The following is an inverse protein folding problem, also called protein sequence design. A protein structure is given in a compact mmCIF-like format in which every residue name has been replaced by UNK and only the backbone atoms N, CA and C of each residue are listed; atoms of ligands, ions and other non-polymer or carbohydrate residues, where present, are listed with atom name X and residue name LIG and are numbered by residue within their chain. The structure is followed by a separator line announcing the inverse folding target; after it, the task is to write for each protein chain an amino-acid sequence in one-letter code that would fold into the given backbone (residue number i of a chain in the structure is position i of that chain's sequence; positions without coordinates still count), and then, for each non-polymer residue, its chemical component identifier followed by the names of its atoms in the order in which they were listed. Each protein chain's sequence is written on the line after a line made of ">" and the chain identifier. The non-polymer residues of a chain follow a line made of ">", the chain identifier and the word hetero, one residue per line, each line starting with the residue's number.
data_IF_236260927083
#
_entry.id   IF_236260927083
#
_cell.length_a   1.000
_cell.length_b   1.000
_cell.length_c   1.000
_cell.angle_alpha   90.00
_cell.angle_beta   90.00
_cell.angle_gamma   90.00
#
_symmetry.space_group_name_H-M   'P 1'
#
loop_
_entity.id
_entity.type
_entity.pdbx_description
1 polymer ?
#
# COMPACT_ATOMS: atom_id res chain seq x y z
N UNK A 1 18.11 -22.99 19.63
CA UNK A 1 17.09 -22.47 18.86
C UNK A 1 17.69 -21.70 17.50
N UNK A 2 16.91 -21.33 16.79
CA UNK A 2 17.35 -20.91 15.20
C UNK A 2 17.26 -19.30 15.33
N UNK A 3 18.80 -18.51 14.92
CA UNK A 3 19.51 -17.00 15.06
C UNK A 3 18.56 -16.71 13.60
N UNK A 4 17.21 -16.11 14.16
CA UNK A 4 16.04 -15.39 12.87
C UNK A 4 16.67 -13.91 13.19
N UNK A 5 17.88 -13.61 12.19
CA UNK A 5 17.75 -11.90 12.41
C UNK A 5 16.31 -10.72 12.50
N UNK A 6 16.12 -10.21 12.97
CA UNK A 6 15.28 -9.24 12.86
C UNK A 6 15.50 -8.03 12.19
N UNK A 7 15.26 -7.33 11.01
CA UNK A 7 15.63 -6.49 10.21
C UNK A 7 14.00 -5.36 10.77
N UNK A 8 14.64 -3.84 10.74
CA UNK A 8 13.62 -3.02 10.55
C UNK A 8 14.27 -1.67 9.89
N UNK A 9 13.40 -1.04 8.47
CA UNK A 9 13.59 0.51 8.10
C UNK A 9 13.78 1.62 8.97
N UNK A 10 14.84 2.16 8.90
CA UNK A 10 15.56 3.57 9.94
C UNK A 10 14.64 4.61 9.08
N UNK A 11 14.17 5.28 10.18
CA UNK A 11 14.16 7.03 9.99
C UNK A 11 12.86 7.23 10.00
N UNK A 12 12.09 6.39 10.52
CA UNK A 12 10.66 6.77 10.33
C UNK A 12 9.94 6.20 11.46
N UNK A 13 10.85 5.59 12.64
CA UNK A 13 10.16 5.54 14.17
C UNK A 13 10.29 6.22 14.87
N UNK A 14 9.57 6.06 15.82
CA UNK A 14 9.76 7.12 17.38
C UNK A 14 10.51 6.41 18.01
N UNK A 15 11.19 7.44 18.70
CA UNK A 15 12.59 7.31 20.02
C UNK A 15 12.60 5.94 20.67
N UNK A 16 11.39 5.76 21.35
CA UNK A 16 10.74 4.55 21.49
C UNK A 16 11.45 3.40 20.92
N UNK A 17 10.63 3.17 19.94
CA UNK A 17 10.73 2.19 18.93
C UNK A 17 12.43 2.00 18.95
N UNK A 18 13.49 2.67 18.23
CA UNK A 18 14.53 2.92 18.68
C UNK A 18 15.41 2.02 19.65
N UNK A 19 15.22 2.90 20.90
CA UNK A 19 15.60 1.98 22.30
C UNK A 19 15.51 0.43 21.95
N UNK A 20 14.00 0.16 21.94
CA UNK A 20 13.54 -1.07 21.81
C UNK A 20 14.64 -2.18 20.96
N UNK A 21 14.63 -1.39 19.79
CA UNK A 21 15.15 -2.13 18.56
C UNK A 21 16.80 -2.32 18.84
N UNK A 22 17.26 -1.39 19.61
CA UNK A 22 18.63 -1.56 20.06
C UNK A 22 19.29 -2.61 20.88
N UNK A 23 18.03 -2.74 22.05
CA UNK A 23 17.96 -3.77 22.94
C UNK A 23 17.69 -4.80 22.91
N UNK A 24 17.22 -5.26 21.47
CA UNK A 24 17.00 -6.46 20.64
C UNK A 24 17.62 -7.05 19.77
N UNK A 25 18.44 -6.05 19.31
CA UNK A 25 19.44 -6.39 18.59
C UNK A 25 19.07 -6.07 16.92
N UNK A 26 17.65 -5.67 16.67
CA UNK A 26 17.52 -5.49 15.31
C UNK A 26 18.67 -4.57 14.71
N UNK A 27 18.16 -5.12 13.06
CA UNK A 27 19.14 -4.19 12.16
C UNK A 27 18.63 -3.24 11.32
N UNK A 28 19.39 -2.13 11.90
CA UNK A 28 18.07 -1.00 10.81
C UNK A 28 19.04 -1.03 9.23
N UNK A 29 17.91 -1.19 8.57
CA UNK A 29 18.34 -0.66 7.46
C UNK A 29 17.72 0.85 6.72
N UNK A 30 19.00 1.17 6.05
CA UNK A 30 18.78 2.69 5.30
C UNK A 30 17.52 2.41 4.27
N UNK A 31 16.60 3.28 3.78
CA UNK A 31 15.84 3.28 2.61
C UNK A 31 16.84 4.37 1.55
N UNK A 32 16.69 3.52 0.76
CA UNK A 32 17.28 3.68 -1.06
C UNK A 32 17.36 5.13 -1.54
N UNK A 33 16.32 5.86 -0.99
CA UNK A 33 16.29 7.71 -1.28
C UNK A 33 15.68 8.02 0.03
N UNK A 34 15.66 9.04 0.40
CA UNK A 34 15.44 9.92 1.60
C UNK A 34 14.07 10.25 1.35
N UNK A 35 12.97 10.16 2.43
CA UNK A 35 11.22 10.40 2.50
C UNK A 35 11.61 11.29 1.33
N UNK A 36 11.50 12.59 1.77
CA UNK A 36 11.07 13.92 0.85
C UNK A 36 11.07 13.35 -1.00
N UNK A 37 11.84 13.02 -1.51
CA UNK A 37 12.72 13.26 -2.40
C UNK A 37 11.60 11.66 -3.13
N UNK A 38 10.98 11.02 -1.87
CA UNK A 38 9.94 9.78 -2.52
C UNK A 38 8.59 10.48 -2.57
N UNK A 39 8.35 11.23 -1.69
CA UNK A 39 7.11 12.08 -1.86
C UNK A 39 6.99 13.39 -3.19
N UNK A 40 7.87 14.11 -3.42
CA UNK A 40 8.18 15.11 -4.76
C UNK A 40 7.94 14.48 -5.36
N UNK A 41 8.83 12.60 -5.90
CA UNK A 41 8.87 12.59 -7.33
C UNK A 41 7.50 11.85 -7.19
N UNK A 42 6.83 10.84 -6.30
CA UNK A 42 5.49 10.08 -6.40
C UNK A 42 4.45 10.50 -6.16
N UNK A 43 4.69 11.62 -5.04
CA UNK A 43 3.31 12.11 -4.26
C UNK A 43 3.45 12.03 -2.81
N UNK A 44 2.16 12.04 -2.11
CA UNK A 44 1.44 12.49 -0.81
C UNK A 44 0.68 10.67 -0.70
N UNK A 45 0.61 9.94 0.35
CA UNK A 45 -0.09 9.06 1.25
C UNK A 45 -1.42 9.83 2.01
N UNK A 46 -1.65 10.50 1.71
CA UNK A 46 -2.95 11.61 2.39
C UNK A 46 -3.93 10.71 2.94
N UNK A 47 -4.25 9.57 2.24
CA UNK A 47 -5.45 8.55 3.08
C UNK A 47 -5.12 7.10 2.98
N UNK A 48 -6.03 6.19 3.27
CA UNK A 48 -5.60 4.70 2.96
C UNK A 48 -5.28 4.23 1.78
N UNK A 49 -4.50 3.27 2.08
CA UNK A 49 -4.03 2.76 0.58
C UNK A 49 -4.84 2.23 -0.53
N UNK A 50 -5.69 2.14 -0.31
CA UNK A 50 -6.81 1.83 -1.29
C UNK A 50 -7.64 2.82 -1.84
N UNK A 51 -8.18 4.17 -1.07
CA UNK A 51 -8.75 4.56 -1.58
C UNK A 51 -7.49 6.08 -2.44
N UNK A 52 -6.05 5.97 -1.84
CA UNK A 52 -4.93 6.64 -2.51
C UNK A 52 -4.33 5.59 -3.91
N UNK A 53 -4.87 4.86 -4.06
CA UNK A 53 -4.54 3.48 -4.93
C UNK A 53 -5.54 4.17 -6.51
N UNK A 54 -6.79 4.87 -5.99
CA UNK A 54 -7.77 4.77 -6.63
C UNK A 54 -7.58 6.40 -7.13
N UNK A 55 -6.95 7.19 -6.39
CA UNK A 55 -7.03 8.49 -6.61
C UNK A 55 -5.50 8.93 -7.60
N UNK A 56 -4.51 7.80 -7.48
CA UNK A 56 -3.84 7.63 -8.24
C UNK A 56 -3.97 7.60 -9.61
N UNK A 57 -4.67 6.09 -9.21
CA UNK A 57 -5.31 5.95 -10.96
C UNK A 57 -5.94 6.81 -12.04
N UNK A 58 -7.29 7.67 -11.24
CA UNK A 58 -7.03 9.03 -12.10
C UNK A 58 -6.44 9.66 -12.09
N UNK A 59 -5.27 10.27 -11.16
CA UNK A 59 -4.43 11.22 -11.61
C UNK A 59 -3.26 10.97 -12.68
N UNK A 60 -3.44 9.34 -13.49
CA UNK A 60 -2.68 8.68 -14.57
C UNK A 60 -3.73 7.97 -15.69
N UNK A 61 -4.45 8.77 -15.98
CA UNK A 61 -5.16 8.14 -17.50
C UNK A 61 -4.18 7.94 -18.46
N UNK A 62 -4.97 6.48 -18.64
CA UNK A 62 -4.20 5.79 -19.27
C UNK A 62 -5.76 5.40 -20.22
N UNK A 63 -5.42 4.94 -21.75
CA UNK A 63 -6.40 4.24 -22.33
C UNK A 63 -6.58 2.62 -21.73
N UNK A 64 -5.68 2.25 -21.15
CA UNK A 64 -5.53 0.76 -20.04
C UNK A 64 -6.17 0.83 -18.98
N UNK A 65 -6.61 1.77 -18.49
CA UNK A 65 -7.44 1.87 -17.20
C UNK A 65 -8.36 3.00 -17.16
N UNK A 66 -8.74 3.19 -18.25
CA UNK A 66 -10.33 3.76 -18.89
C UNK A 66 -11.57 2.91 -17.77
N UNK A 67 -11.73 1.81 -18.11
CA UNK A 67 -12.67 1.08 -17.47
C UNK A 67 -12.53 1.07 -15.92
N UNK A 68 -11.33 0.93 -15.63
CA UNK A 68 -11.02 1.05 -14.06
C UNK A 68 -11.53 2.85 -13.50
N UNK A 69 -10.86 3.42 -14.39
CA UNK A 69 -11.25 4.96 -14.11
C UNK A 69 -12.64 5.27 -14.07
N UNK A 70 -13.79 4.60 -14.89
CA UNK A 70 -15.05 4.65 -15.10
C UNK A 70 -16.10 4.14 -13.81
N UNK A 71 -15.33 2.93 -13.23
CA UNK A 71 -15.86 2.19 -12.69
C UNK A 71 -15.20 2.79 -10.86
N UNK A 72 -14.18 3.75 -10.68
CA UNK A 72 -13.79 4.97 -9.74
C UNK A 72 -14.93 5.54 -9.24
N UNK A 73 -15.62 6.13 -10.59
CA UNK A 73 -16.05 7.43 -10.51
C UNK A 73 -17.61 7.24 -10.38
N UNK A 74 -18.21 6.60 -10.89
CA UNK A 74 -19.30 5.85 -11.67
C UNK A 74 -19.84 5.19 -10.14
N UNK A 75 -18.92 3.76 -9.97
CA UNK A 75 -19.78 2.52 -9.13
C UNK A 75 -19.95 1.68 -10.05
N UNK A 76 -20.06 1.87 -11.46
CA UNK A 76 -20.29 0.85 -12.59
C UNK A 76 -19.45 0.03 -12.59
N UNK A 77 -19.48 -1.22 -12.30
CA UNK A 77 -18.41 -2.39 -13.15
C UNK A 77 -19.34 -3.50 -13.29
N UNK A 78 -18.21 -4.18 -14.63
CA UNK A 78 -19.04 -5.42 -14.59
C UNK A 78 -19.16 -5.37 -16.03
N UNK A 79 -18.15 -6.83 -16.99
CA UNK A 79 -18.36 -6.68 -18.53
C UNK A 79 -19.45 -6.56 -19.55
N UNK A 80 -20.38 -6.63 -18.63
CA UNK A 80 -21.89 -6.18 -19.15
C UNK A 80 -23.09 -5.11 -18.91
N UNK A 81 -22.09 -4.67 -18.13
CA UNK A 81 -23.09 -2.95 -17.57
C UNK A 81 -23.95 -3.68 -16.40
N UNK A 82 -23.93 -4.62 -15.73
CA UNK A 82 -24.47 -5.01 -14.28
C UNK A 82 -23.60 -3.88 -13.33
N UNK A 83 -24.82 -2.94 -12.96
CA UNK A 83 -24.06 -2.07 -11.96
C UNK A 83 -24.38 -2.07 -10.70
N UNK A 84 -23.39 -2.47 -9.71
CA UNK A 84 -23.72 -2.36 -8.36
C UNK A 84 -23.32 -1.20 -8.46
N UNK A 85 -24.88 -0.16 -7.59
CA UNK A 85 -24.98 1.27 -7.29
C UNK A 85 -24.50 1.25 -6.45
N UNK A 86 -23.71 0.67 -5.83
CA UNK A 86 -22.45 1.21 -4.31
C UNK A 86 -21.39 -0.04 -4.44
N UNK A 87 -21.11 -0.26 -5.78
CA UNK A 87 -19.50 -0.39 -5.83
C UNK A 87 -18.29 -0.43 -4.76
N UNK A 88 -17.83 -1.42 -4.23
CA UNK A 88 -16.56 -0.77 -3.46
C UNK A 88 -15.47 -0.37 -4.35
N UNK A 89 -15.43 -0.19 -5.91
CA UNK A 89 -14.79 0.41 -6.52
C UNK A 89 -15.26 2.13 -6.40
N UNK A 90 -16.53 2.85 -6.31
CA UNK A 90 -16.56 3.97 -6.30
C UNK A 90 -15.59 5.00 -5.33
N UNK A 91 -15.13 5.84 -5.68
CA UNK A 91 -14.12 6.76 -4.91
C UNK A 91 -15.66 8.00 -4.35
N UNK A 92 -15.89 8.22 -2.97
CA UNK A 92 -16.83 9.07 -2.71
C UNK A 92 -16.63 10.63 -3.14
N UNK A 93 -17.70 10.87 -3.15
CA UNK A 93 -17.73 12.50 -3.80
C UNK A 93 -16.64 13.71 -3.75
N UNK A 94 -16.87 13.41 -2.31
CA UNK A 94 -15.90 14.35 -1.41
C UNK A 94 -14.66 13.85 -1.76
N UNK A 95 -14.18 12.85 -2.07
CA UNK A 95 -12.31 12.52 -2.77
C UNK A 95 -12.01 12.90 -4.21
N UNK A 96 -13.45 12.77 -5.10
CA UNK A 96 -13.46 12.71 -6.29
C UNK A 96 -13.23 14.68 -6.72
N UNK A 97 -13.79 15.32 -5.85
CA UNK A 97 -13.70 17.09 -5.72
C UNK A 97 -12.68 17.15 -5.14
N UNK A 98 -11.55 16.77 -4.40
CA UNK A 98 -10.52 17.22 -3.64
C UNK A 98 -9.13 16.83 -4.28
N UNK A 99 -9.25 15.55 -5.27
CA UNK A 99 -8.09 14.94 -5.83
C UNK A 99 -7.66 14.07 -6.90
N UNK A 100 -9.15 13.92 -7.44
CA UNK A 100 -9.74 13.10 -8.43
C UNK A 100 -9.47 13.89 -10.19
N UNK A 101 -9.64 15.15 -9.93
CA UNK A 101 -9.40 16.00 -11.12
C UNK A 101 -8.27 15.56 -12.06
N UNK A 102 -8.92 15.68 -13.62
CA UNK A 102 -7.73 15.38 -14.78
C UNK A 102 -8.67 15.99 -15.84
N UNK A 103 -7.87 16.68 -16.45
CA UNK A 103 -8.87 17.02 -17.91
C UNK A 103 -8.58 15.62 -18.94
N UNK A 104 -10.02 15.73 -19.15
CA UNK A 104 -10.45 14.65 -20.03
C UNK A 104 -11.88 14.96 -20.70
N UNK A 105 -12.30 15.35 -21.24
CA UNK A 105 -13.72 16.47 -21.90
C UNK A 105 -14.34 14.96 -22.28
N UNK A 106 -14.21 13.74 -22.66
CA UNK A 106 -14.38 12.66 -23.41
C UNK A 106 -14.94 11.46 -22.05
N UNK A 107 -14.30 11.57 -20.84
CA UNK A 107 -14.64 11.17 -20.16
C UNK A 107 -15.35 12.00 -19.01
N UNK A 108 -15.96 12.88 -19.35
CA UNK A 108 -17.24 13.77 -18.65
C UNK A 108 -17.17 13.82 -16.83
N UNK A 109 -15.53 14.26 -16.98
CA UNK A 109 -14.85 14.67 -15.34
C UNK A 109 -14.66 16.03 -15.46
N UNK A 110 -15.50 16.68 -14.42
CA UNK A 110 -15.53 18.24 -14.39
C UNK A 110 -14.70 18.76 -13.11
N UNK A 111 -13.76 17.65 -12.57
CA UNK A 111 -12.91 17.67 -11.36
C UNK A 111 -11.93 18.83 -11.57
N UNK A 112 -11.45 19.43 -10.65
CA UNK A 112 -10.27 20.12 -10.90
C UNK A 112 -9.08 19.58 -10.80
N UNK A 113 -7.73 19.40 -11.21
CA UNK A 113 -6.70 18.82 -10.88
C UNK A 113 -6.40 19.21 -9.64
N UNK A 114 -6.36 18.27 -9.03
CA UNK A 114 -5.38 18.86 -8.04
C UNK A 114 -3.83 19.00 -7.70
N UNK A 115 -3.77 20.07 -6.66
CA UNK A 115 -2.34 20.93 -7.06
C UNK A 115 -1.27 19.67 -6.77
N UNK A 116 -1.27 18.69 -6.02
CA UNK A 116 -0.17 17.37 -6.16
C UNK A 116 -0.51 16.18 -5.76
N UNK A 117 0.20 15.41 -6.53
CA UNK A 117 0.30 13.85 -6.82
C UNK A 117 -0.08 13.16 -5.83
N UNK A 118 -1.24 12.19 -5.64
CA UNK A 118 -1.42 11.24 -4.65
C UNK A 118 -0.83 10.39 -4.98
N UNK A 119 0.04 9.43 -4.02
CA UNK A 119 0.36 7.54 -4.03
C UNK A 119 0.78 7.41 -3.30
N UNK A 120 0.63 6.08 -2.83
CA UNK A 120 0.85 5.06 -1.66
C UNK A 120 2.59 4.54 -2.07
N UNK A 121 2.80 5.12 -2.81
CA UNK A 121 4.56 4.12 -3.40
C UNK A 121 5.54 5.30 -2.32
N UNK A 122 5.39 5.52 -0.91
CA UNK A 122 6.05 5.55 0.06
C UNK A 122 6.62 4.60 0.64
N UNK A 123 5.52 3.88 1.30
CA UNK A 123 5.78 2.75 1.82
C UNK A 123 6.32 1.79 0.95
N UNK A 124 6.34 1.35 -0.24
CA UNK A 124 7.24 0.78 -1.49
C UNK A 124 8.35 1.13 -1.16
N UNK A 125 8.74 2.61 -1.37
CA UNK A 125 10.62 2.79 -1.13
C UNK A 125 11.12 2.92 -0.19
N UNK A 126 10.42 3.48 1.01
CA UNK A 126 10.88 3.40 2.38
C UNK A 126 10.88 2.06 2.99
N UNK A 127 9.72 0.88 2.98
CA UNK A 127 9.72 -0.34 3.68
C UNK A 127 10.39 -1.10 3.04
N UNK A 128 9.08 -1.61 2.01
CA UNK A 128 9.33 -2.64 1.08
C UNK A 128 10.21 -3.08 0.34
N UNK A 129 10.80 -2.00 -0.37
CA UNK A 129 11.91 -2.33 -1.26
C UNK A 129 13.29 -2.78 -0.58
N UNK A 130 13.61 -1.77 0.65
CA UNK A 130 15.59 -1.88 1.84
C UNK A 130 14.73 -3.40 1.56
N UNK A 131 13.79 -3.92 2.45
CA UNK A 131 13.52 -5.20 2.86
C UNK A 131 13.70 -6.51 2.13
N UNK A 132 12.90 -6.05 0.80
CA UNK A 132 12.93 -7.12 -0.54
C UNK A 132 14.25 -7.21 -0.54
N UNK A 133 15.58 -6.26 -0.71
CA UNK A 133 16.54 -6.24 -1.18
C UNK A 133 17.62 -6.86 -0.24
N UNK A 134 17.48 -6.53 1.08
CA UNK A 134 18.03 -7.38 2.23
C UNK A 134 18.19 -8.89 1.87
N UNK A 135 16.85 -9.36 2.06
CA UNK A 135 16.28 -10.46 2.00
C UNK A 135 16.76 -11.09 0.34
N UNK A 136 17.06 -10.75 -0.27
CA UNK A 136 17.61 -11.15 -1.62
C UNK A 136 19.09 -11.11 -1.43
N UNK A 137 19.41 -10.31 -1.25
CA UNK A 137 21.31 -10.86 -0.87
C UNK A 137 21.50 -11.85 0.13
N UNK A 138 20.61 -11.98 0.92
CA UNK A 138 20.98 -12.80 2.13
C UNK A 138 19.95 -14.05 1.85
N UNK A 139 20.15 -14.39 0.74
CA UNK A 139 18.73 -15.08 0.45
C UNK A 139 17.89 -15.94 1.36
N UNK A 140 16.92 -14.94 2.03
CA UNK A 140 16.13 -15.06 3.26
C UNK A 140 14.63 -15.15 2.79
N UNK A 141 13.77 -15.39 3.34
CA UNK A 141 12.50 -14.88 3.33
C UNK A 141 12.26 -14.78 4.50
N UNK A 142 10.96 -13.67 4.37
CA UNK A 142 10.52 -12.57 5.41
C UNK A 142 9.61 -13.40 6.40
N UNK A 143 9.54 -13.25 7.55
CA UNK A 143 8.34 -13.51 8.53
C UNK A 143 8.34 -11.92 8.89
N UNK A 144 6.59 -11.42 8.72
CA UNK A 144 6.27 -10.51 8.66
C UNK A 144 4.87 -10.59 9.66
N UNK A 145 5.67 -9.27 11.35
CA UNK A 145 4.89 -9.13 12.11
C UNK A 145 3.65 -7.91 11.70
N UNK A 146 2.46 -9.58 11.22
CA UNK A 146 1.31 -8.55 10.54
C UNK A 146 0.38 -9.03 11.39
N UNK A 147 -0.71 -8.99 11.92
CA UNK A 147 -2.26 -9.19 12.31
C UNK A 147 -2.86 -9.34 11.55
N UNK A 148 -4.57 -10.13 10.97
CA UNK A 148 -5.14 -9.48 10.53
C UNK A 148 -6.24 -8.96 11.34
N UNK A 149 -6.36 -9.46 12.50
CA UNK A 149 -7.15 -8.23 13.48
C UNK A 149 -6.97 -6.64 13.15
N UNK A 150 -5.56 -6.33 13.09
CA UNK A 150 -5.47 -4.80 12.37
C UNK A 150 -6.40 -4.40 11.15
N UNK A 151 -7.05 -5.20 10.39
CA UNK A 151 -8.01 -5.43 9.85
C UNK A 151 -7.44 -4.48 8.08
N UNK A 152 -8.52 -4.16 7.19
CA UNK A 152 -7.88 -3.68 6.03
C UNK A 152 -7.66 -4.89 4.89
N UNK A 153 -6.40 -4.00 4.13
CA UNK A 153 -5.84 -5.33 3.17
C UNK A 153 -5.03 -6.67 3.92
N UNK A 154 -4.96 -6.37 5.21
CA UNK A 154 -4.03 -7.26 6.11
C UNK A 154 -5.06 -8.53 6.59
N UNK A 155 -6.17 -7.94 7.05
CA UNK A 155 -7.60 -9.29 6.84
C UNK A 155 -7.42 -9.65 5.43
N UNK A 156 -7.45 -8.89 4.21
CA UNK A 156 -8.06 -9.40 3.17
C UNK A 156 -7.19 -10.24 2.85
N UNK A 157 -5.85 -10.04 2.88
CA UNK A 157 -4.69 -11.12 2.71
C UNK A 157 -4.58 -12.10 3.51
N UNK A 158 -5.31 -12.24 4.72
CA UNK A 158 -5.37 -14.02 4.80
C UNK A 158 -6.37 -14.54 4.38
N UNK A 159 -7.61 -14.10 4.57
CA UNK A 159 -8.59 -14.50 3.58
C UNK A 159 -8.22 -15.17 2.22
N UNK A 160 -7.34 -14.17 1.83
CA UNK A 160 -6.90 -14.61 -0.24
C UNK A 160 -5.72 -15.84 -0.08
N UNK A 161 -5.00 -15.97 0.61
CA UNK A 161 -3.62 -16.54 0.63
C UNK A 161 -3.00 -17.03 2.07
N UNK A 162 -3.81 -16.97 3.03
CA UNK A 162 -3.51 -17.58 4.04
C UNK A 162 -2.49 -16.74 5.02
N UNK A 163 -1.67 -17.80 5.87
CA UNK A 163 -0.29 -17.50 6.68
C UNK A 163 0.61 -16.72 5.86
N UNK A 164 0.83 -17.63 4.52
CA UNK A 164 1.92 -17.77 3.40
C UNK A 164 1.68 -17.50 2.32
N UNK A 165 2.39 -16.54 1.45
CA UNK A 165 2.23 -16.18 0.57
C UNK A 165 3.51 -17.11 -0.50
N UNK A 166 3.02 -17.64 -1.38
CA UNK A 166 4.01 -18.20 -2.82
C UNK A 166 3.46 -17.59 -4.22
N UNK A 167 4.33 -16.37 -4.32
CA UNK A 167 3.74 -15.75 -5.29
C UNK A 167 5.38 -15.91 -6.14
N UNK A 168 5.42 -15.91 -7.81
CA UNK A 168 6.62 -15.69 -8.56
C UNK A 168 7.87 -15.06 -8.08
N UNK A 169 7.57 -13.94 -7.51
CA UNK A 169 8.79 -13.01 -7.30
C UNK A 169 8.84 -12.87 -5.71
N UNK A 170 8.08 -12.95 -5.03
CA UNK A 170 8.36 -12.73 -3.24
C UNK A 170 7.36 -14.10 -2.68
N UNK A 171 8.38 -14.79 -1.86
CA UNK A 171 7.73 -15.49 -0.77
C UNK A 171 7.70 -14.77 0.58
N UNK A 172 6.05 -14.61 1.54
CA UNK A 172 6.34 -14.27 2.09
C UNK A 172 5.70 -15.09 3.22
N UNK A 173 5.88 -15.20 4.58
CA UNK A 173 4.69 -15.22 5.72
C UNK A 173 4.61 -14.43 7.08
N UNK A 174 3.40 -14.82 6.99
CA UNK A 174 2.34 -13.67 8.39
C UNK A 174 2.51 -14.91 9.70
N UNK A 175 3.35 -14.91 10.57
CA UNK A 175 3.08 -15.90 11.24
C UNK A 175 1.81 -15.59 12.35
N UNK A 176 1.84 -14.24 12.83
CA UNK A 176 0.86 -13.62 13.05
C UNK A 176 -0.18 -13.77 12.78
N UNK A 177 -0.58 -13.37 11.51
CA UNK A 177 -1.74 -12.83 10.98
C UNK A 177 -2.94 -13.63 11.56
N UNK A 178 -2.94 -15.03 12.17
CA UNK A 178 -4.55 -15.62 12.68
C UNK A 178 -4.77 -15.14 14.17
N UNK A 179 -3.76 -14.85 14.92
CA UNK A 179 -3.59 -13.80 16.04
C UNK A 179 -4.28 -13.01 16.42
N UNK A 180 -5.16 -12.29 17.52
CA UNK A 180 -5.47 -11.48 18.14
C UNK A 180 -4.22 -10.44 19.04
N UNK A 181 -4.30 -9.25 18.93
CA UNK A 181 -3.62 -8.42 19.53
C UNK A 181 -2.95 -8.85 21.26
N UNK A 182 -4.70 -9.53 22.06
CA UNK A 182 -4.39 -9.98 23.11
C UNK A 182 -4.15 -10.96 23.01
N UNK A 183 -3.27 -11.69 22.29
CA UNK A 183 -3.05 -13.53 22.28
C UNK A 183 -1.28 -13.87 22.50
N UNK A 184 -0.77 -12.18 22.01
CA UNK A 184 0.79 -11.85 22.24
C UNK A 184 0.95 -11.11 23.43
#
# INVERSE_FOLDING_TARGET
>A
GYDIPAISVSGLEDKSIIKIHKEIGVQSLKPGKPKTEVLQEFGFPVLSKRIVGKIETLQHPTERNKTVRHAIITGECGAQGHFAKNSRMKLPQKWLELFAGYENENEGTNYEIAPFKVSNKCCLYMKEKPCDKWAKEHNSKPFLGLMASEGGQREDALVEHGCNYFGKNVIRSAPFAPFLRQDL
#
